data_IF_502226051182
#
_entry.id   IF_502226051182
#
_cell.length_a   1.000
_cell.length_b   1.000
_cell.length_c   1.000
_cell.angle_alpha   90.00
_cell.angle_beta   90.00
_cell.angle_gamma   90.00
#
_symmetry.space_group_name_H-M   'P 1'
#
loop_
_entity.id
_entity.type
_entity.pdbx_description
1 polymer ?
#
# COMPACT_ATOMS: atom_id res chain seq x y z
N UNK A 1 -43.77 12.61 -30.18
CA UNK A 1 -44.21 12.97 -29.13
C UNK A 1 -45.01 14.27 -28.50
N UNK A 2 -45.79 14.45 -27.86
CA UNK A 2 -46.15 15.24 -27.23
C UNK A 2 -45.61 15.93 -26.09
N UNK A 3 -44.17 16.86 -26.43
CA UNK A 3 -43.69 17.31 -25.19
C UNK A 3 -44.18 18.04 -23.97
N UNK A 4 -45.59 18.61 -24.05
CA UNK A 4 -46.14 19.45 -23.10
C UNK A 4 -46.61 18.12 -22.43
N UNK A 5 -47.32 16.83 -23.05
CA UNK A 5 -48.21 15.59 -22.01
C UNK A 5 -46.59 14.86 -21.52
N UNK A 6 -45.32 14.98 -21.86
CA UNK A 6 -44.37 14.62 -21.15
C UNK A 6 -44.31 15.25 -20.18
N UNK A 7 -43.66 16.75 -20.42
CA UNK A 7 -43.46 17.41 -19.07
C UNK A 7 -44.19 17.14 -17.94
N UNK A 8 -45.90 17.47 -18.22
CA UNK A 8 -46.59 17.35 -17.51
C UNK A 8 -47.12 15.54 -16.25
N UNK A 9 -46.19 14.86 -16.87
CA UNK A 9 -46.16 13.73 -16.49
C UNK A 9 -44.59 13.46 -15.61
N UNK A 10 -44.05 14.02 -16.04
CA UNK A 10 -42.50 14.14 -15.52
C UNK A 10 -42.05 15.29 -14.40
N UNK A 11 -42.77 16.09 -14.54
CA UNK A 11 -42.86 17.12 -13.31
C UNK A 11 -42.67 17.11 -11.80
N UNK A 12 -43.80 16.13 -11.52
CA UNK A 12 -43.86 16.06 -9.73
C UNK A 12 -42.60 14.94 -9.75
N UNK A 13 -42.07 14.14 -10.64
CA UNK A 13 -40.78 13.64 -9.85
C UNK A 13 -39.40 14.40 -9.88
N UNK A 14 -39.36 15.87 -10.96
CA UNK A 14 -38.04 16.72 -10.73
C UNK A 14 -38.55 17.44 -9.59
N UNK A 15 -39.86 18.32 -9.15
CA UNK A 15 -40.32 18.76 -8.02
C UNK A 15 -39.73 17.78 -6.36
N UNK A 16 -39.98 16.19 -6.28
CA UNK A 16 -39.48 15.93 -5.54
C UNK A 16 -38.42 15.69 -5.35
N UNK A 17 -37.50 16.02 -6.61
CA UNK A 17 -35.73 15.43 -6.10
C UNK A 17 -35.34 16.90 -5.55
N UNK A 18 -36.12 17.65 -6.39
CA UNK A 18 -35.90 19.74 -5.55
C UNK A 18 -36.06 19.74 -4.57
N UNK A 19 -37.32 18.95 -3.88
CA UNK A 19 -37.39 18.98 -2.67
C UNK A 19 -36.82 18.18 -1.72
N UNK A 20 -36.44 17.08 -1.74
CA UNK A 20 -35.40 15.80 -1.36
C UNK A 20 -34.07 16.66 -1.30
N UNK A 21 -33.51 17.19 -2.62
CA UNK A 21 -32.09 17.97 -2.62
C UNK A 21 -31.94 18.72 -1.86
N UNK A 22 -33.01 20.08 -1.36
CA UNK A 22 -33.01 21.45 -0.38
C UNK A 22 -32.81 20.77 0.86
N UNK A 23 -33.14 19.52 0.97
CA UNK A 23 -33.70 18.89 2.83
C UNK A 23 -32.36 18.55 3.08
N UNK A 24 -31.80 17.58 1.92
CA UNK A 24 -30.19 16.98 2.22
C UNK A 24 -29.10 18.30 2.26
N UNK A 25 -29.28 19.17 1.25
CA UNK A 25 -28.59 20.95 1.35
C UNK A 25 -28.21 21.58 3.06
N UNK A 26 -30.02 21.50 3.19
CA UNK A 26 -29.97 21.96 4.44
C UNK A 26 -29.59 21.24 5.57
N UNK A 27 -29.76 19.96 6.12
CA UNK A 27 -29.53 19.36 7.30
C UNK A 27 -28.91 17.91 7.03
N UNK A 28 -28.05 17.56 5.58
CA UNK A 28 -27.31 16.38 5.15
C UNK A 28 -27.49 15.13 4.97
N UNK A 29 -26.99 14.37 3.95
CA UNK A 29 -27.74 13.47 4.17
C UNK A 29 -28.66 12.34 4.91
N UNK A 30 -27.24 12.45 6.06
CA UNK A 30 -27.85 11.08 7.22
C UNK A 30 -29.34 11.85 8.22
N UNK A 31 -29.83 12.70 7.15
CA UNK A 31 -31.12 13.26 7.99
C UNK A 31 -31.97 12.67 7.46
N UNK A 32 -31.93 12.35 6.81
CA UNK A 32 -32.92 11.45 5.21
C UNK A 32 -33.21 9.75 6.00
N UNK A 33 -34.66 9.29 5.92
CA UNK A 33 -34.79 8.29 6.45
C UNK A 33 -34.21 7.25 5.28
N UNK A 34 -33.86 5.73 5.43
CA UNK A 34 -33.61 4.92 4.39
C UNK A 34 -34.41 4.71 2.63
N UNK A 35 -35.84 5.26 3.18
CA UNK A 35 -37.05 5.04 2.32
C UNK A 35 -36.06 6.59 1.39
N UNK A 36 -36.61 7.67 2.06
CA UNK A 36 -35.96 8.66 1.11
C UNK A 36 -34.30 8.49 0.68
N UNK A 37 -33.70 8.09 0.76
CA UNK A 37 -32.20 7.98 0.43
C UNK A 37 -32.70 7.12 -0.83
N UNK A 38 -33.33 5.96 -1.05
CA UNK A 38 -33.68 5.05 -2.22
C UNK A 38 -33.79 5.55 -3.27
N UNK A 39 -35.07 6.85 -3.06
CA UNK A 39 -36.32 7.29 -3.51
C UNK A 39 -35.15 8.68 -4.24
N UNK A 40 -34.51 9.35 -3.61
CA UNK A 40 -33.32 10.41 -4.27
C UNK A 40 -32.09 9.40 -5.58
N UNK A 41 -31.99 8.43 -5.30
CA UNK A 41 -31.30 7.55 -6.17
C UNK A 41 -31.64 7.03 -7.35
N UNK A 42 -33.22 6.72 -7.22
CA UNK A 42 -34.26 6.46 -8.50
C UNK A 42 -34.76 7.87 -8.74
N UNK A 43 -34.65 8.87 -8.19
CA UNK A 43 -35.28 10.00 -9.19
C UNK A 43 -33.76 10.56 -10.09
N UNK A 44 -32.87 10.96 -9.14
CA UNK A 44 -31.50 11.26 -10.12
C UNK A 44 -31.16 10.63 -10.98
N UNK A 45 -31.51 8.67 -11.26
CA UNK A 45 -31.46 8.15 -12.49
C UNK A 45 -32.62 8.66 -13.58
N UNK A 46 -33.83 8.88 -13.02
CA UNK A 46 -34.66 9.42 -13.51
C UNK A 46 -34.71 10.68 -14.19
N UNK A 47 -34.22 11.91 -13.50
CA UNK A 47 -33.81 13.19 -14.10
C UNK A 47 -32.48 12.91 -14.87
N UNK A 48 -32.00 12.60 -14.12
CA UNK A 48 -30.88 12.45 -15.52
C UNK A 48 -31.65 11.85 -17.47
N UNK A 49 -32.06 10.95 -17.20
CA UNK A 49 -32.63 10.13 -18.57
C UNK A 49 -33.33 10.99 -18.93
N UNK A 50 -34.31 11.65 -18.19
CA UNK A 50 -35.01 13.02 -18.73
C UNK A 50 -34.47 14.38 -19.48
N UNK A 51 -33.04 13.93 -18.71
CA UNK A 51 -32.05 15.82 -18.93
C UNK A 51 -31.67 14.94 -20.68
N UNK A 52 -30.85 13.68 -20.77
CA UNK A 52 -30.79 13.61 -22.27
C UNK A 52 -31.80 13.55 -22.86
N UNK A 53 -33.18 13.25 -22.50
CA UNK A 53 -34.06 13.21 -23.48
C UNK A 53 -34.31 14.74 -23.81
N UNK A 54 -34.41 15.56 -23.12
CA UNK A 54 -34.70 16.96 -23.07
C UNK A 54 -33.31 17.97 -23.81
N UNK A 55 -32.77 17.12 -23.61
CA UNK A 55 -31.49 17.73 -25.29
C UNK A 55 -31.48 17.19 -26.69
N UNK A 56 -32.27 15.90 -26.72
CA UNK A 56 -32.23 15.05 -27.65
C UNK A 56 -33.33 15.29 -28.37
N UNK A 57 -34.40 16.09 -27.74
CA UNK A 57 -35.77 16.57 -28.56
C UNK A 57 -35.66 17.92 -28.42
N UNK A 58 -34.53 19.13 -27.96
CA UNK A 58 -34.11 19.90 -28.46
C UNK A 58 -35.62 21.38 -27.40
N UNK A 59 -35.85 20.61 -26.43
CA UNK A 59 -36.94 21.35 -25.91
C UNK A 59 -36.13 22.41 -25.13
N UNK A 60 -36.95 23.54 -24.78
CA UNK A 60 -36.67 24.96 -24.15
C UNK A 60 -35.04 24.85 -23.60
N UNK A 61 -34.55 25.53 -23.41
CA UNK A 61 -32.84 25.97 -22.82
C UNK A 61 -33.46 25.91 -21.18
N UNK A 62 -34.48 26.93 -21.03
CA UNK A 62 -34.43 26.83 -19.68
C UNK A 62 -35.04 25.52 -18.47
N UNK A 63 -35.62 24.56 -19.18
CA UNK A 63 -35.82 23.35 -19.00
C UNK A 63 -34.69 22.44 -18.81
N UNK A 64 -33.87 22.62 -20.12
CA UNK A 64 -32.60 21.52 -19.68
C UNK A 64 -31.63 22.28 -18.98
N UNK A 65 -31.47 23.63 -18.46
CA UNK A 65 -30.58 23.91 -17.72
C UNK A 65 -31.28 24.04 -16.17
N UNK A 66 -32.72 23.87 -15.77
CA UNK A 66 -32.99 23.38 -14.76
C UNK A 66 -32.79 21.74 -14.73
N UNK A 67 -32.98 21.01 -15.25
CA UNK A 67 -32.53 19.74 -14.90
C UNK A 67 -31.23 19.15 -15.25
N UNK A 68 -30.91 19.99 -15.71
CA UNK A 68 -29.09 20.15 -15.42
C UNK A 68 -28.61 20.58 -13.90
N UNK A 69 -29.19 21.24 -13.72
CA UNK A 69 -28.70 21.64 -11.99
C UNK A 69 -28.95 20.67 -11.31
N UNK A 70 -30.61 20.34 -11.54
CA UNK A 70 -30.64 19.23 -10.61
C UNK A 70 -30.01 17.92 -10.36
N UNK A 71 -29.62 17.37 -11.49
CA UNK A 71 -28.67 16.60 -12.35
C UNK A 71 -27.35 16.50 -11.51
N UNK A 72 -26.50 17.89 -11.51
CA UNK A 72 -25.24 18.01 -10.78
C UNK A 72 -25.30 18.38 -9.57
N UNK A 73 -26.76 18.73 -8.74
CA UNK A 73 -26.69 19.21 -7.71
C UNK A 73 -27.07 17.36 -6.63
N UNK A 74 -27.87 16.55 -7.67
CA UNK A 74 -28.03 15.09 -7.16
C UNK A 74 -26.58 14.92 -7.24
N UNK A 75 -26.21 14.93 -8.05
CA UNK A 75 -24.35 14.12 -8.55
C UNK A 75 -23.65 14.29 -7.13
N UNK A 76 -23.78 15.18 -6.80
CA UNK A 76 -22.63 16.25 -6.08
C UNK A 76 -23.31 15.37 -4.80
N UNK A 77 -24.16 15.49 -4.16
CA UNK A 77 -24.94 14.70 -3.17
C UNK A 77 -24.98 12.83 -3.00
N UNK A 78 -25.01 12.52 -3.99
CA UNK A 78 -24.96 10.83 -4.43
C UNK A 78 -22.90 10.84 -4.19
N UNK A 79 -22.42 10.99 -4.80
CA UNK A 79 -21.20 10.84 -5.17
C UNK A 79 -20.01 11.91 -4.04
N UNK A 80 -20.26 12.44 -3.57
CA UNK A 80 -19.77 13.34 -2.68
C UNK A 80 -20.02 12.77 -0.82
N UNK A 81 -21.01 12.40 -1.07
CA UNK A 81 -21.46 11.47 0.15
C UNK A 81 -20.30 10.24 0.41
N UNK A 82 -19.99 9.32 -0.75
CA UNK A 82 -19.24 8.47 -0.74
C UNK A 82 -18.12 8.69 -1.10
N UNK A 83 -17.26 9.70 -1.36
CA UNK A 83 -15.84 10.01 -1.39
C UNK A 83 -15.67 10.34 -0.06
N UNK A 84 -16.02 11.05 0.72
CA UNK A 84 -16.16 11.31 2.49
C UNK A 84 -16.55 10.36 3.20
N UNK A 85 -17.03 9.51 3.05
CA UNK A 85 -16.81 7.51 3.11
C UNK A 85 -15.74 7.36 2.49
N UNK A 86 -15.23 7.19 1.69
CA UNK A 86 -14.38 6.47 1.37
C UNK A 86 -12.75 7.02 1.98
N UNK A 87 -13.04 8.50 2.37
CA UNK A 87 -11.28 9.00 2.74
C UNK A 87 -11.48 8.45 4.78
N UNK A 88 -13.21 8.49 4.76
CA UNK A 88 -13.11 8.18 6.58
C UNK A 88 -12.70 6.84 6.35
N UNK A 89 -12.86 5.94 5.52
CA UNK A 89 -12.40 4.53 5.32
C UNK A 89 -11.00 4.28 5.22
N UNK A 90 -10.47 5.38 4.61
CA UNK A 90 -8.87 5.16 4.36
C UNK A 90 -8.03 5.50 5.13
N UNK A 91 -8.29 6.33 6.16
CA UNK A 91 -7.69 7.14 7.46
C UNK A 91 -8.11 6.13 8.49
N UNK A 92 -9.25 5.29 8.92
CA UNK A 92 -9.49 4.30 9.63
C UNK A 92 -8.66 3.09 9.41
N UNK A 93 -8.68 2.56 8.18
CA UNK A 93 -7.29 1.66 7.82
C UNK A 93 -6.10 2.13 8.15
N UNK A 94 -5.81 2.90 8.21
CA UNK A 94 -3.90 3.96 8.47
C UNK A 94 -4.39 3.56 9.79
N UNK A 95 -5.05 4.15 10.53
CA UNK A 95 -5.09 4.56 11.87
C UNK A 95 -5.03 3.41 12.91
N UNK A 96 -6.42 2.38 12.60
CA UNK A 96 -6.29 0.79 13.35
C UNK A 96 -6.19 -0.34 12.52
N UNK A 97 -7.23 -0.25 11.09
CA UNK A 97 -7.22 -1.63 10.26
C UNK A 97 -5.83 -1.92 9.95
N UNK A 98 -4.75 -1.34 9.69
CA UNK A 98 -3.27 -1.74 9.14
C UNK A 98 -2.68 -2.69 10.59
N UNK A 99 -2.73 -1.47 11.68
CA UNK A 99 -2.02 -2.46 12.93
C UNK A 99 -2.45 -3.24 12.93
N UNK A 100 -3.58 -3.31 13.04
CA UNK A 100 -5.16 -4.43 13.61
C UNK A 100 -4.32 -6.21 12.78
N UNK A 101 -4.25 -5.68 10.91
CA UNK A 101 -4.18 -6.97 10.17
C UNK A 101 -2.34 -7.58 10.65
N UNK A 102 -1.39 -6.55 10.37
CA UNK A 102 0.03 -6.46 10.67
C UNK A 102 -0.05 -7.63 12.40
N UNK A 103 -0.86 -7.66 13.14
CA UNK A 103 -1.04 -8.30 14.19
C UNK A 103 -1.64 -9.91 14.48
N UNK A 104 -3.16 -9.63 13.23
CA UNK A 104 -3.50 -10.84 12.96
C UNK A 104 -2.77 -12.18 12.01
N UNK A 105 -1.92 -10.98 11.56
CA UNK A 105 -0.45 -11.84 10.51
C UNK A 105 0.79 -12.03 10.96
N UNK A 106 0.65 -11.99 12.64
CA UNK A 106 2.38 -12.03 13.12
C UNK A 106 2.92 -13.30 12.61
N UNK A 107 1.87 -14.32 12.96
CA UNK A 107 2.77 -15.85 12.99
C UNK A 107 3.45 -15.86 11.60
N UNK A 108 2.95 -15.70 10.35
CA UNK A 108 3.21 -15.46 8.68
C UNK A 108 4.29 -14.41 8.97
N UNK A 109 4.21 -13.37 9.51
CA UNK A 109 5.33 -12.24 8.96
C UNK A 109 6.49 -12.71 10.13
N UNK A 110 6.68 -13.51 10.99
CA UNK A 110 7.46 -13.85 11.70
C UNK A 110 8.00 -15.20 11.01
N UNK A 111 7.68 -15.96 10.51
CA UNK A 111 7.91 -16.96 9.52
C UNK A 111 8.46 -16.55 8.01
N UNK A 112 8.23 -15.07 7.31
CA UNK A 112 8.93 -14.84 6.68
C UNK A 112 10.41 -13.97 7.13
N UNK A 113 10.64 -13.48 8.33
CA UNK A 113 11.65 -12.83 9.32
C UNK A 113 12.22 -14.00 9.63
N UNK A 114 11.92 -15.03 10.05
CA UNK A 114 13.02 -16.04 10.43
C UNK A 114 13.78 -16.39 9.33
N UNK A 115 12.73 -16.59 8.04
CA UNK A 115 13.42 -17.23 7.12
C UNK A 115 14.87 -16.14 6.14
N UNK A 116 14.13 -15.09 6.07
CA UNK A 116 14.90 -13.90 6.07
C UNK A 116 16.57 -14.12 6.93
N UNK A 117 16.37 -14.18 8.43
CA UNK A 117 17.58 -14.01 9.50
C UNK A 117 18.13 -15.09 8.91
N UNK A 118 17.79 -16.40 8.80
CA UNK A 118 18.36 -17.74 7.83
C UNK A 118 19.30 -17.57 6.91
N UNK A 119 18.29 -17.16 5.90
CA UNK A 119 19.29 -16.77 4.89
C UNK A 119 20.64 -15.37 5.44
N UNK A 120 20.23 -14.99 6.22
CA UNK A 120 21.61 -13.81 6.82
C UNK A 120 22.70 -14.72 7.32
N UNK A 121 22.13 -15.58 8.36
CA UNK A 121 23.52 -16.09 8.94
C UNK A 121 23.66 -17.41 8.18
N UNK A 122 23.41 -17.96 7.08
CA UNK A 122 24.06 -18.74 5.85
C UNK A 122 25.29 -17.98 5.24
N UNK A 123 24.24 -16.97 4.62
CA UNK A 123 25.62 -15.93 3.79
C UNK A 123 26.87 -15.70 5.05
N UNK A 124 26.36 -15.06 5.98
CA UNK A 124 27.38 -14.71 7.18
C UNK A 124 28.73 -15.83 7.01
N UNK A 125 27.60 -16.83 7.73
CA UNK A 125 28.73 -18.14 7.96
C UNK A 125 30.07 -18.34 6.76
N UNK A 126 28.98 -18.70 5.49
CA UNK A 126 29.68 -19.01 4.65
C UNK A 126 30.80 -18.25 3.52
N UNK A 127 30.52 -16.82 3.76
CA UNK A 127 31.10 -15.84 3.04
C UNK A 127 32.54 -15.61 4.32
N UNK A 128 32.63 -15.66 5.41
CA UNK A 128 33.26 -15.83 6.16
C UNK A 128 34.45 -16.68 6.32
N UNK A 129 34.03 -18.23 6.31
CA UNK A 129 35.01 -19.27 5.80
C UNK A 129 35.32 -19.36 4.26
N UNK A 130 34.55 -18.99 3.04
CA UNK A 130 35.31 -19.15 2.02
C UNK A 130 34.69 -17.98 1.35
N UNK A 131 35.87 -16.88 1.36
CA UNK A 131 35.27 -15.38 0.47
C UNK A 131 35.20 -16.06 -1.15
N UNK A 132 35.27 -17.03 -1.84
CA UNK A 132 34.55 -17.27 -3.25
C UNK A 132 33.17 -17.27 -2.88
N UNK A 133 32.45 -17.56 -2.33
CA UNK A 133 30.95 -17.51 -1.64
C UNK A 133 30.61 -16.55 -2.22
N UNK A 134 31.01 -15.40 -1.75
CA UNK A 134 30.36 -14.00 -2.00
C UNK A 134 30.16 -14.26 -3.49
N UNK A 135 30.87 -14.47 -4.29
CA UNK A 135 30.85 -14.20 -5.76
C UNK A 135 29.49 -15.07 -6.73
N UNK A 136 28.74 -16.07 -5.77
CA UNK A 136 27.89 -16.74 -6.21
C UNK A 136 26.36 -15.60 -5.95
N UNK A 137 26.69 -14.86 -4.90
CA UNK A 137 25.62 -14.22 -4.95
C UNK A 137 25.22 -12.28 -5.22
N UNK A 138 26.56 -12.03 -4.49
CA UNK A 138 27.08 -10.44 -4.75
C UNK A 138 27.77 -10.21 -6.22
N UNK A 139 27.43 -9.49 -7.15
CA UNK A 139 28.38 -9.25 -8.18
C UNK A 139 29.26 -8.85 -8.37
N UNK A 140 30.26 -9.34 -9.57
CA UNK A 140 31.99 -9.32 -8.92
C UNK A 140 32.37 -7.64 -8.72
N UNK A 141 31.34 -6.95 -9.57
CA UNK A 141 32.49 -5.68 -9.55
C UNK A 141 32.13 -4.27 -8.45
N UNK A 142 31.06 -5.15 -7.66
CA UNK A 142 30.51 -4.53 -6.06
C UNK A 142 31.55 -5.40 -4.89
N UNK A 143 32.30 -6.67 -5.17
CA UNK A 143 33.10 -7.12 -4.41
C UNK A 143 34.41 -6.53 -4.83
N UNK A 144 35.12 -6.07 -5.93
CA UNK A 144 35.85 -5.52 -6.26
C UNK A 144 36.37 -3.90 -5.39
N UNK A 145 35.01 -3.28 -5.83
CA UNK A 145 34.93 -1.61 -5.44
C UNK A 145 34.95 -2.27 -3.90
N UNK A 146 34.49 -2.98 -3.17
CA UNK A 146 34.26 -2.78 -1.48
C UNK A 146 35.97 -3.52 -1.36
N UNK A 147 36.30 -4.44 -1.52
CA UNK A 147 37.69 -5.16 -1.68
C UNK A 147 39.10 -4.39 -1.86
N UNK A 148 38.77 -3.86 -2.94
CA UNK A 148 40.24 -3.50 -3.62
C UNK A 148 40.47 -2.01 -3.57
N UNK A 149 39.27 -1.39 -3.72
CA UNK A 149 39.16 0.43 -3.88
C UNK A 149 38.90 0.63 -2.40
N UNK A 150 38.29 -0.02 -1.26
CA UNK A 150 37.70 0.65 -0.02
C UNK A 150 37.15 1.76 -0.25
N UNK A 151 36.03 1.15 -1.41
CA UNK A 151 34.54 2.36 -1.36
C UNK A 151 33.30 2.07 -1.54
N UNK A 152 32.32 2.51 -1.00
CA UNK A 152 31.03 1.92 -0.99
C UNK A 152 30.61 2.60 -2.71
N UNK A 153 29.88 1.91 -3.33
CA UNK A 153 29.04 1.74 -4.34
C UNK A 153 27.73 3.09 -4.11
N UNK A 154 27.78 3.45 -3.17
CA UNK A 154 26.27 4.08 -3.09
C UNK A 154 26.47 5.53 -3.19
N UNK A 155 27.75 6.05 -3.46
CA UNK A 155 28.34 7.26 -3.68
C UNK A 155 28.08 7.56 -5.01
N UNK A 156 27.64 6.64 -5.96
CA UNK A 156 27.00 7.24 -7.56
C UNK A 156 25.19 7.31 -7.48
N UNK A 157 24.54 7.70 -6.25
CA UNK A 157 23.45 8.25 -6.46
C UNK A 157 23.33 9.57 -6.33
N UNK A 158 24.75 10.36 -6.05
CA UNK A 158 24.67 11.85 -6.07
C UNK A 158 24.69 12.38 -6.98
N UNK A 159 23.59 12.94 -7.36
CA UNK A 159 23.76 13.85 -8.97
C UNK A 159 22.62 13.04 -9.88
N UNK A 160 21.85 12.10 -9.45
CA UNK A 160 20.69 11.35 -9.93
C UNK A 160 19.83 10.53 -9.09
N UNK A 161 19.69 11.59 -7.85
CA UNK A 161 18.83 10.99 -6.61
C UNK A 161 17.56 10.47 -7.41
N UNK A 162 16.71 11.47 -8.34
CA UNK A 162 15.71 11.22 -8.55
C UNK A 162 15.33 9.87 -9.17
N UNK A 163 16.08 9.52 -10.45
CA UNK A 163 16.05 8.21 -11.08
C UNK A 163 16.86 7.13 -10.11
N UNK A 164 17.77 7.30 -9.49
CA UNK A 164 18.22 6.15 -8.58
C UNK A 164 17.21 5.64 -7.49
N UNK A 165 16.43 6.92 -6.66
CA UNK A 165 15.27 6.58 -6.18
C UNK A 165 14.12 6.07 -6.70
N UNK A 166 13.81 6.37 -7.70
CA UNK A 166 12.92 5.42 -8.06
C UNK A 166 12.98 3.84 -8.48
N UNK A 167 14.32 4.12 -9.57
CA UNK A 167 14.34 2.49 -9.42
C UNK A 167 14.77 1.87 -8.62
N UNK A 168 15.61 2.46 -7.48
CA UNK A 168 15.22 1.30 -5.94
C UNK A 168 13.97 1.32 -5.18
N UNK A 169 12.86 2.15 -5.30
CA UNK A 169 11.70 1.50 -4.90
C UNK A 169 11.01 0.44 -6.06
N UNK A 170 10.99 0.97 -7.17
CA UNK A 170 10.42 0.10 -7.95
C UNK A 170 10.86 -1.28 -7.96
N UNK A 171 12.62 -1.49 -7.62
CA UNK A 171 12.61 -2.82 -7.63
C UNK A 171 12.52 -3.78 -5.87
N UNK A 172 12.15 -2.84 -5.10
CA UNK A 172 11.74 -3.11 -3.56
C UNK A 172 10.26 -3.23 -3.80
N UNK A 173 9.55 -2.68 -4.43
CA UNK A 173 8.33 -2.81 -5.26
C UNK A 173 7.97 -4.32 -5.48
N UNK A 174 8.89 -4.98 -6.91
CA UNK A 174 8.51 -5.57 -7.23
C UNK A 174 9.19 -6.94 -6.64
N UNK A 175 10.13 -6.89 -5.51
CA UNK A 175 10.78 -7.80 -4.73
C UNK A 175 9.89 -8.44 -3.92
N UNK A 176 8.75 -7.31 -3.20
CA UNK A 176 7.39 -7.67 -2.43
C UNK A 176 6.44 -7.48 -2.97
N UNK A 177 5.94 -7.64 -4.25
CA UNK A 177 5.24 -8.49 -5.25
C UNK A 177 5.35 -9.77 -5.34
N UNK A 178 6.49 -9.86 -6.18
CA UNK A 178 6.98 -11.34 -6.13
C UNK A 178 6.95 -12.34 -5.07
N UNK A 179 6.49 -11.84 -3.45
CA UNK A 179 7.03 -12.20 -2.45
C UNK A 179 5.75 -13.03 -2.00
N UNK A 180 4.85 -11.69 -2.34
CA UNK A 180 3.16 -12.00 -2.23
C UNK A 180 2.40 -12.91 -3.33
N UNK A 181 3.14 -12.91 -4.62
CA UNK A 181 2.82 -13.68 -5.35
C UNK A 181 2.88 -15.33 -5.53
N UNK A 182 4.04 -15.40 -4.91
CA UNK A 182 5.07 -16.47 -4.49
C UNK A 182 3.74 -17.46 -3.56
N UNK A 183 3.10 -16.66 -2.84
CA UNK A 183 1.96 -17.47 -1.94
C UNK A 183 1.13 -18.71 -3.05
N UNK A 184 1.06 -18.31 -4.15
CA UNK A 184 0.38 -18.90 -5.22
C UNK A 184 0.91 -20.47 -5.23
N UNK A 185 1.84 -20.48 -5.32
CA UNK A 185 2.85 -21.74 -5.34
C UNK A 185 2.95 -22.35 -4.05
N UNK A 186 1.50 -22.38 -3.44
CA UNK A 186 1.75 -22.96 -1.92
C UNK A 186 2.92 -22.16 -1.03
N UNK A 187 3.43 -21.28 -1.48
CA UNK A 187 4.69 -20.30 -1.05
C UNK A 187 5.99 -21.00 -1.38
N UNK A 188 6.26 -21.71 -1.86
CA UNK A 188 7.76 -22.01 -2.39
C UNK A 188 8.32 -21.09 -3.11
N UNK A 189 7.99 -20.45 -3.91
CA UNK A 189 8.42 -19.20 -4.45
C UNK A 189 8.68 -17.83 -2.93
N UNK A 190 7.89 -17.62 -2.52
CA UNK A 190 7.52 -16.82 -1.52
C UNK A 190 8.88 -17.25 -0.12
N UNK A 191 8.73 -18.68 0.22
CA UNK A 191 10.22 -19.35 0.84
C UNK A 191 11.74 -18.57 0.08
N UNK A 192 11.72 -19.11 -1.52
CA UNK A 192 12.92 -19.00 -1.88
C UNK A 192 13.01 -17.29 -2.20
N UNK A 193 12.05 -16.08 -2.19
CA UNK A 193 12.48 -14.70 -2.09
C UNK A 193 12.85 -14.43 -0.98
N UNK A 194 12.45 -14.70 0.47
CA UNK A 194 12.94 -14.64 1.55
C UNK A 194 14.18 -14.74 2.09
N UNK A 195 14.10 -16.22 1.69
CA UNK A 195 15.63 -16.68 1.77
C UNK A 195 17.01 -15.83 1.24
N UNK A 196 16.76 -15.80 -0.33
CA UNK A 196 17.53 -15.29 -1.09
C UNK A 196 17.40 -14.14 -1.10
N UNK A 197 16.82 -12.86 -0.54
CA UNK A 197 16.85 -11.90 0.12
C UNK A 197 17.85 -11.60 1.58
N UNK A 198 17.97 -12.44 2.46
CA UNK A 198 18.89 -12.31 3.58
C UNK A 198 19.76 -13.08 2.67
N UNK A 199 20.07 -14.26 2.05
CA UNK A 199 21.32 -14.73 1.27
C UNK A 199 21.96 -13.46 0.71
N UNK A 200 21.52 -12.31 0.37
CA UNK A 200 21.83 -11.33 0.17
C UNK A 200 22.53 -9.90 0.61
N UNK A 201 21.69 -9.98 1.50
CA UNK A 201 22.33 -9.03 2.56
C UNK A 201 23.07 -9.46 3.52
N UNK A 202 23.04 -10.99 4.27
CA UNK A 202 24.05 -11.07 5.00
C UNK A 202 25.39 -11.45 4.07
N UNK A 203 25.59 -11.57 2.61
CA UNK A 203 27.07 -11.14 2.29
C UNK A 203 27.42 -10.24 1.85
N UNK A 204 26.75 -9.21 1.54
CA UNK A 204 26.71 -7.49 1.85
C UNK A 204 27.57 -7.17 3.15
N UNK A 205 26.62 -7.55 4.02
CA UNK A 205 27.24 -7.16 5.55
C UNK A 205 28.36 -7.75 5.62
N UNK A 206 28.66 -8.91 5.55
CA UNK A 206 29.93 -9.63 6.00
C UNK A 206 30.91 -8.83 4.61
N UNK A 207 30.95 -8.76 3.49
CA UNK A 207 31.96 -8.30 2.91
C UNK A 207 32.38 -6.36 3.53
N UNK A 208 31.10 -5.85 3.57
CA UNK A 208 31.34 -4.46 4.26
C UNK A 208 31.91 -4.77 5.64
N UNK A 209 32.01 -5.85 6.62
CA UNK A 209 32.34 -5.72 7.75
C UNK A 209 33.77 -6.12 7.63
N UNK A 210 34.21 -6.73 6.97
CA UNK A 210 35.61 -7.53 6.50
C UNK A 210 36.33 -6.61 6.04
N UNK A 211 35.78 -5.80 5.84
CA UNK A 211 36.43 -4.67 4.88
C UNK A 211 36.69 -2.89 5.70
N UNK A 212 35.87 -3.17 7.02
CA UNK A 212 35.77 -1.83 7.97
C UNK A 212 34.99 -0.95 7.27
N UNK A 213 33.98 -1.27 5.97
CA UNK A 213 32.88 -0.48 5.95
C UNK A 213 31.80 -0.72 6.80
N UNK A 214 31.46 -1.39 7.76
CA UNK A 214 30.42 -1.75 7.92
C UNK A 214 29.58 0.31 8.72
N UNK A 215 29.96 0.70 9.44
CA UNK A 215 29.61 1.78 9.77
C UNK A 215 29.25 2.46 9.21
N UNK A 216 30.16 3.59 8.05
CA UNK A 216 29.20 4.02 6.90
C UNK A 216 28.29 3.47 5.84
N UNK A 217 28.31 1.37 5.67
CA UNK A 217 27.36 1.29 5.16
C UNK A 217 25.60 0.85 5.63
N UNK A 218 25.65 0.74 6.94
CA UNK A 218 24.60 1.11 7.66
C UNK A 218 24.06 2.27 8.18
N UNK A 219 25.31 3.29 8.34
CA UNK A 219 24.61 4.75 8.32
C UNK A 219 24.06 5.25 7.04
N UNK A 220 24.18 4.44 5.62
CA UNK A 220 23.45 4.74 4.61
C UNK A 220 21.88 3.98 4.72
N UNK A 221 22.23 2.35 4.97
CA UNK A 221 20.87 1.62 4.55
C UNK A 221 20.11 1.65 5.91
N UNK A 222 20.45 1.82 7.55
CA UNK A 222 19.60 1.95 8.57
C UNK A 222 18.24 3.09 8.00
N UNK A 223 18.45 4.28 7.84
CA UNK A 223 17.03 5.31 8.11
C UNK A 223 16.22 4.32 6.84
N UNK A 224 16.31 3.88 5.81
CA UNK A 224 15.31 3.37 5.05
C UNK A 224 15.05 1.82 5.32
N UNK A 225 16.04 1.15 5.53
CA UNK A 225 16.10 0.30 5.70
C UNK A 225 14.87 -0.45 6.77
N UNK A 226 15.04 0.74 7.76
CA UNK A 226 13.72 0.68 9.16
C UNK A 226 12.52 0.75 8.76
N UNK A 227 12.23 1.03 7.67
CA UNK A 227 10.86 0.64 6.62
C UNK A 227 10.95 -0.33 5.43
N UNK A 228 12.07 -0.59 5.00
CA UNK A 228 12.16 -1.32 3.54
C UNK A 228 11.67 -3.13 4.09
N UNK A 229 12.68 -2.92 5.11
CA UNK A 229 12.97 -4.60 5.54
C UNK A 229 11.48 -4.86 6.28
N UNK A 230 10.50 -4.35 7.40
CA UNK A 230 9.46 -4.71 7.86
C UNK A 230 8.56 -4.72 6.58
N UNK A 231 8.82 -4.12 5.67
CA UNK A 231 7.86 -3.91 4.45
C UNK A 231 7.84 -5.11 3.57
N UNK A 232 9.22 -5.22 3.46
CA UNK A 232 9.47 -6.88 2.85
C UNK A 232 9.12 -7.82 3.61
N UNK A 233 9.35 -8.34 5.15
CA UNK A 233 8.39 -8.91 5.97
C UNK A 233 7.22 -9.64 5.77
N UNK A 234 6.54 -8.02 6.07
CA UNK A 234 4.71 -7.89 5.72
C UNK A 234 4.51 -8.67 4.47
N UNK A 235 5.64 -8.40 3.35
CA UNK A 235 4.55 -9.17 2.13
C UNK A 235 5.23 -10.70 1.80
N UNK A 236 6.26 -10.96 2.13
CA UNK A 236 6.39 -12.62 2.88
C UNK A 236 5.36 -13.21 3.84
N UNK A 237 5.17 -12.63 4.51
CA UNK A 237 3.44 -12.73 5.51
C UNK A 237 2.71 -12.99 4.64
N UNK A 238 2.20 -11.96 3.65
CA UNK A 238 0.97 -11.75 2.70
C UNK A 238 1.16 -13.36 1.54
N UNK A 239 2.24 -13.17 1.43
CA UNK A 239 2.72 -14.33 0.22
C UNK A 239 2.35 -15.76 1.21
N UNK A 240 2.41 -16.10 2.28
CA UNK A 240 2.39 -17.31 3.65
C UNK A 240 0.76 -17.56 4.24
N UNK A 241 0.44 -16.03 3.96
CA UNK A 241 -0.78 -16.55 4.01
C UNK A 241 -1.69 -16.85 2.99
N UNK A 242 -2.01 -16.82 2.16
CA UNK A 242 -2.24 -17.17 0.54
C UNK A 242 -1.42 -18.67 0.23
N UNK A 243 -0.18 -18.88 0.35
CA UNK A 243 -0.17 -20.36 1.10
C UNK A 243 -0.98 -21.17 1.69
N UNK A 244 -0.93 -20.71 3.08
CA UNK A 244 -2.01 -21.02 3.84
C UNK A 244 -3.35 -21.61 3.67
N UNK A 245 -3.99 -20.64 2.59
CA UNK A 245 -5.27 -20.93 1.96
C UNK A 245 -5.40 -21.62 1.28
N UNK A 246 -4.49 -22.09 0.69
CA UNK A 246 -4.20 -23.36 -0.44
C UNK A 246 -3.74 -24.48 0.35
N UNK A 247 -2.84 -24.72 1.32
CA UNK A 247 -1.91 -25.72 1.76
C UNK A 247 -2.99 -26.59 3.05
N UNK A 248 -3.67 -25.35 3.49
CA UNK A 248 -4.26 -25.98 5.01
C UNK A 248 -5.68 -25.04 5.24
N UNK A 249 -6.26 -24.83 4.56
CA UNK A 249 -7.75 -24.53 4.41
C UNK A 249 -8.19 -24.44 5.81
N UNK A 250 -8.06 -25.45 6.44
CA UNK A 250 -8.42 -25.80 7.91
C UNK A 250 -10.42 -26.37 7.59
N UNK A 251 -11.34 -25.59 8.46
CA UNK A 251 -12.47 -26.08 8.59
C UNK A 251 -13.49 -25.10 7.27
N UNK A 252 -12.78 -24.16 6.36
CA UNK A 252 -13.24 -23.76 5.61
C UNK A 252 -12.90 -24.47 4.53
N UNK A 253 -13.92 -24.20 3.04
CA UNK A 253 -13.79 -24.21 1.70
C UNK A 253 -12.46 -24.09 1.12
N UNK A 254 -11.68 -24.30 0.16
CA UNK A 254 -10.38 -23.65 -0.46
C UNK A 254 -10.61 -22.07 -0.86
N UNK A 255 -12.01 -22.24 -1.86
CA UNK A 255 -12.20 -21.02 -2.08
C UNK A 255 -12.70 -19.68 -1.05
N UNK A 256 -13.02 -20.00 0.20
CA UNK A 256 -13.40 -19.36 1.19
C UNK A 256 -12.16 -18.96 2.20
N UNK A 257 -11.33 -19.63 2.29
CA UNK A 257 -10.37 -19.81 2.60
C UNK A 257 -9.37 -18.56 1.81
N UNK A 258 -9.28 -18.92 0.89
CA UNK A 258 -8.69 -17.72 -0.34
C UNK A 258 -8.68 -16.70 -0.16
N UNK A 259 -10.28 -16.25 -0.01
CA UNK A 259 -11.10 -15.49 0.43
C UNK A 259 -10.88 -14.30 1.71
N UNK A 260 -10.82 -15.42 3.11
CA UNK A 260 -10.41 -15.18 3.98
C UNK A 260 -8.58 -14.18 4.23
N UNK A 261 -7.90 -15.61 3.77
CA UNK A 261 -6.53 -14.91 3.58
C UNK A 261 -5.94 -14.41 2.77
N UNK A 262 -7.00 -14.41 1.51
CA UNK A 262 -6.38 -13.24 0.54
C UNK A 262 -6.90 -11.94 1.30
N UNK A 263 -8.26 -11.73 1.54
CA UNK A 263 -8.26 -10.18 2.38
C UNK A 263 -7.41 -10.27 3.41
N UNK A 264 -6.83 -10.22 3.85
CA UNK A 264 -5.99 -10.26 5.09
C UNK A 264 -4.30 -9.54 4.25
N UNK A 265 -4.27 -11.02 3.64
CA UNK A 265 -2.93 -10.20 2.46
C UNK A 265 -2.82 -8.95 2.03
N UNK A 266 -4.14 -8.89 1.03
CA UNK A 266 -4.37 -7.73 0.34
C UNK A 266 -3.84 -6.05 1.21
N UNK A 267 -4.94 -6.27 2.09
CA UNK A 267 -4.30 -5.50 3.69
C UNK A 267 -3.25 -4.81 3.66
N UNK A 268 -2.25 -6.47 4.01
CA UNK A 268 -0.91 -6.10 4.12
C UNK A 268 -0.35 -5.25 3.24
N UNK A 269 -0.34 -5.83 1.80
CA UNK A 269 0.11 -5.21 0.36
C UNK A 269 -0.59 -3.46 -0.01
N UNK A 270 -1.63 -3.58 0.99
CA UNK A 270 -2.22 -1.61 0.48
C UNK A 270 -1.18 -1.07 1.80
N UNK A 271 -0.85 -1.53 2.88
CA UNK A 271 -0.14 -1.12 3.81
C UNK A 271 1.62 -0.65 3.65
N UNK A 272 2.06 -1.84 3.01
CA UNK A 272 3.39 -2.16 2.17
C UNK A 272 3.82 -0.42 1.58
N UNK A 273 2.63 -0.32 0.27
CA UNK A 273 3.27 0.34 -0.46
C UNK A 273 3.51 1.70 0.28
N UNK A 274 3.12 2.27 0.37
CA UNK A 274 3.72 3.71 1.17
C UNK A 274 4.48 4.12 2.25
N UNK A 275 5.03 2.53 2.86
CA UNK A 275 6.11 2.38 3.91
C UNK A 275 7.71 2.24 2.75
N UNK A 276 7.20 1.64 1.58
CA UNK A 276 7.90 1.53 0.42
C UNK A 276 8.65 2.89 -0.35
N UNK A 277 7.26 3.67 -0.48
CA UNK A 277 7.39 4.64 -0.82
C UNK A 277 8.40 6.12 -0.07
N UNK A 278 8.23 5.62 1.05
CA UNK A 278 8.87 6.39 1.94
C UNK A 278 10.00 5.89 2.53
N UNK A 279 10.42 5.12 2.42
CA UNK A 279 11.90 4.25 2.28
C UNK A 279 12.32 4.33 1.13
N UNK A 280 12.21 4.59 -0.01
CA UNK A 280 12.41 5.38 -1.39
C UNK A 280 12.90 6.88 -1.84
N UNK A 281 12.22 7.35 -0.73
CA UNK A 281 12.65 8.98 -0.76
C UNK A 281 13.64 8.98 0.12
N UNK A 282 13.97 8.57 1.16
CA UNK A 282 14.71 8.39 2.07
C UNK A 282 15.79 7.81 1.65
N UNK A 283 15.88 6.81 1.09
CA UNK A 283 17.03 6.03 0.16
C UNK A 283 17.57 7.28 -0.67
N UNK A 284 17.06 7.32 -2.08
CA UNK A 284 17.38 8.53 -2.65
C UNK A 284 17.73 9.99 -2.26
N UNK A 285 17.27 10.48 -1.11
CA UNK A 285 18.20 11.77 -1.06
C UNK A 285 18.63 12.31 0.15
N UNK A 286 17.77 11.39 1.10
CA UNK A 286 18.25 11.65 2.57
C UNK A 286 19.08 10.90 3.26
N UNK A 287 19.58 9.29 2.63
CA UNK A 287 20.43 8.40 2.67
C UNK A 287 22.10 8.65 2.23
N UNK A 288 22.12 8.97 0.80
CA UNK A 288 23.56 9.53 0.25
C UNK A 288 23.89 10.84 0.29
N UNK A 289 23.22 11.67 1.31
CA UNK A 289 23.57 13.20 1.01
C UNK A 289 24.65 13.44 2.30
N UNK A 290 26.25 13.90 2.47
CA UNK A 290 26.97 13.82 2.92
C UNK A 290 26.91 15.03 4.02
N UNK A 291 26.10 16.21 3.82
CA UNK A 291 26.06 17.08 4.67
C UNK A 291 25.11 16.24 6.02
N UNK A 292 24.89 15.48 5.67
CA UNK A 292 24.29 14.62 7.02
C UNK A 292 25.02 13.83 7.64
N UNK A 293 25.18 14.17 8.97
CA UNK A 293 25.99 13.13 9.82
C UNK A 293 25.97 11.72 9.93
N UNK A 294 26.70 10.46 9.91
CA UNK A 294 26.31 9.54 10.07
C UNK A 294 25.80 9.02 11.30
N UNK A 295 25.75 9.55 12.46
CA UNK A 295 25.00 9.81 13.65
C UNK A 295 23.64 9.49 13.75
N UNK A 296 23.26 11.13 12.98
CA UNK A 296 22.12 11.75 12.79
C UNK A 296 21.66 10.45 11.68
N UNK A 297 21.95 10.17 10.98
CA UNK A 297 21.25 8.92 10.23
C UNK A 297 20.80 7.67 10.85
N UNK A 298 22.07 7.25 11.87
CA UNK A 298 21.40 6.17 12.66
C UNK A 298 20.13 6.61 13.63
N UNK A 299 20.49 7.73 13.86
CA UNK A 299 18.63 8.29 14.80
C UNK A 299 17.76 8.23 14.13
N UNK A 300 17.61 8.69 13.15
CA UNK A 300 16.88 8.37 12.10
C UNK A 300 16.04 7.12 11.96
N UNK A 301 17.03 5.99 11.70
CA UNK A 301 16.60 5.26 11.58
C UNK A 301 15.88 4.47 12.19
N UNK A 302 16.83 4.60 13.61
CA UNK A 302 16.09 4.18 15.16
C UNK A 302 14.32 4.87 15.22
N UNK A 303 14.46 6.16 15.28
CA UNK A 303 13.23 6.91 15.15
C UNK A 303 11.82 6.16 14.42
N UNK A 304 11.97 6.49 13.04
CA UNK A 304 11.18 5.27 12.55
C UNK A 304 11.12 3.65 12.70
N UNK A 305 12.19 3.45 12.96
CA UNK A 305 11.91 1.47 13.49
C UNK A 305 11.10 1.86 14.26
N UNK A 306 11.35 2.81 15.49
CA UNK A 306 10.87 2.54 17.27
C UNK A 306 8.68 3.22 16.74
N UNK A 307 8.61 4.39 15.80
CA UNK A 307 7.61 4.42 15.48
C UNK A 307 6.84 3.35 14.85
N UNK A 308 7.31 3.03 13.67
CA UNK A 308 6.51 1.26 13.26
C UNK A 308 6.04 0.62 14.75
N UNK A 309 7.49 0.20 15.32
CA UNK A 309 6.55 -0.85 16.00
C UNK A 309 5.53 -0.16 17.01
N UNK A 310 5.60 0.96 17.79
CA UNK A 310 4.93 1.38 18.24
C UNK A 310 3.28 1.74 17.87
N UNK A 311 3.71 2.07 16.22
CA UNK A 311 2.53 2.09 15.58
C UNK A 311 1.72 0.44 15.08
N UNK A 312 2.62 -0.48 14.87
CA UNK A 312 2.02 -1.41 14.90
C UNK A 312 1.30 -2.30 16.03
N UNK A 313 1.68 -1.94 16.87
CA UNK A 313 1.54 -2.47 18.17
C UNK A 313 -0.14 -1.97 18.81
N UNK A 314 -0.85 -1.19 18.04
CA UNK A 314 -1.76 -0.08 18.62
C UNK A 314 -3.16 -1.29 18.63
N UNK A 315 -3.90 -0.79 19.23
CA UNK A 315 -4.82 -1.41 19.39
C UNK A 315 -5.95 -0.50 19.53
N UNK A 316 -6.92 -0.72 19.14
CA UNK A 316 -8.72 -0.43 19.46
C UNK A 316 -9.18 -0.61 20.63
N UNK A 317 -9.44 0.24 21.58
CA UNK A 317 -10.00 0.23 23.13
C UNK A 317 -11.33 0.44 22.06
N UNK A 318 -12.34 -0.98 22.11
CA UNK A 318 -13.59 -0.85 22.36
C UNK A 318 -14.01 -0.30 23.59
N UNK A 319 -14.37 1.17 23.41
CA UNK A 319 -15.04 1.42 24.95
C UNK A 319 -16.58 0.82 24.95
N UNK A 320 -16.32 -0.33 25.49
CA UNK A 320 -17.69 -0.92 26.26
C UNK A 320 -18.74 0.01 26.26
#
# INVERSE_FOLDING_TARGET
MNIQRWIARREPNWQRLDALLKKIEKSGLKSLPSNEIREVAFLYRTVAADLARARTQQVSNTLIQSLQSMTTRAYNQVYQGSRRQEWQGLKDFFLWGFPTVVQQSIVYIALATALFILGCLIAWWYAWQDPSFMSLIVPEHLIKTVRDERKLWMGSILGVEPLASSGIMINNIMVSFKAVAGGITAGAYTFYIMLFNGLLIGAVATLVGQNNLAYPFWAFVFPHGSLELPAIFFAGGAGFLIARAILFPGKYRRLDALKYYGTLASQLVFGIIPMLVIAGIIEGFFSPNPSVPEPLKYLVGTGLFMTLVVYCSRQRIERM
#
